data_IF_906536352259
#
_entry.id   IF_906536352259
#
_cell.length_a   1.000
_cell.length_b   1.000
_cell.length_c   1.000
_cell.angle_alpha   90.00
_cell.angle_beta   90.00
_cell.angle_gamma   90.00
#
_symmetry.space_group_name_H-M   'P 1'
#
loop_
_entity.id
_entity.type
_entity.pdbx_description
1 polymer ?
#
# COMPACT_ATOMS: atom_id res chain seq x y z
N UNK A 1 1.58 -18.25 19.60
CA UNK A 1 2.18 -17.20 19.39
C UNK A 1 1.02 -16.00 19.45
N UNK A 2 0.90 -15.32 20.56
CA UNK A 2 0.02 -14.31 20.71
C UNK A 2 -0.18 -13.19 19.59
N UNK A 3 -1.25 -12.71 18.61
CA UNK A 3 -0.55 -11.61 17.95
C UNK A 3 -0.45 -10.31 18.89
N UNK A 4 0.32 -9.68 18.54
CA UNK A 4 0.11 -8.36 19.15
C UNK A 4 -0.76 -7.76 18.93
N UNK A 5 -2.16 -7.13 19.79
CA UNK A 5 -2.89 -6.13 20.17
C UNK A 5 -2.74 -4.96 19.35
N UNK A 6 -3.58 -4.50 18.63
CA UNK A 6 -3.81 -2.79 18.32
C UNK A 6 -3.78 -2.46 18.98
N UNK A 7 -2.78 -1.51 19.07
CA UNK A 7 -2.78 -0.27 20.38
C UNK A 7 -4.11 0.54 20.43
N UNK A 8 -4.73 0.92 21.85
CA UNK A 8 -6.30 1.49 21.74
C UNK A 8 -5.66 2.79 22.25
N UNK A 9 -6.61 3.39 20.96
CA UNK A 9 -6.18 5.11 20.99
C UNK A 9 -7.65 5.80 20.68
N UNK A 10 -7.05 7.14 21.15
CA UNK A 10 -8.13 8.34 20.56
C UNK A 10 -7.60 8.81 19.62
N UNK A 11 -8.49 9.40 18.94
CA UNK A 11 -8.57 10.69 17.92
C UNK A 11 -8.42 11.69 18.28
N UNK A 12 -6.97 12.61 18.03
CA UNK A 12 -6.76 13.85 18.72
C UNK A 12 -6.80 14.52 17.37
N UNK A 13 -6.88 14.79 16.52
CA UNK A 13 -7.38 15.59 15.46
C UNK A 13 -8.81 14.98 14.84
N UNK A 14 -8.96 15.95 14.40
CA UNK A 14 -10.38 15.84 13.37
C UNK A 14 -10.28 16.56 12.04
N UNK A 15 -10.32 16.33 10.85
CA UNK A 15 -10.69 17.16 9.37
C UNK A 15 -12.08 17.06 9.38
N UNK A 16 -12.72 18.62 9.27
CA UNK A 16 -13.52 19.42 8.26
C UNK A 16 -13.71 18.63 7.44
N UNK A 17 -14.43 17.86 7.22
CA UNK A 17 -14.87 17.41 5.68
C UNK A 17 -16.24 18.40 5.00
N UNK A 18 -16.26 18.72 3.67
CA UNK A 18 -17.24 19.40 3.24
C UNK A 18 -18.51 18.47 3.12
N UNK A 19 -19.56 19.19 3.66
CA UNK A 19 -20.75 18.29 3.22
C UNK A 19 -21.62 18.92 1.30
N UNK A 20 -22.31 17.96 1.16
CA UNK A 20 -22.67 18.62 -0.42
C UNK A 20 -24.12 17.88 -0.44
N UNK A 21 -24.52 18.82 -1.07
CA UNK A 21 -26.45 18.45 -1.66
C UNK A 21 -26.28 16.80 -2.71
N UNK A 22 -27.28 16.20 -2.74
CA UNK A 22 -27.37 15.52 -3.77
C UNK A 22 -27.00 16.27 -4.89
N UNK A 23 -27.95 16.81 -5.34
CA UNK A 23 -27.70 17.91 -6.56
C UNK A 23 -26.19 18.28 -7.35
N UNK A 24 -25.41 18.77 -6.00
CA UNK A 24 -24.25 19.09 -6.63
C UNK A 24 -23.16 17.84 -6.87
N UNK A 25 -23.43 16.63 -6.35
CA UNK A 25 -22.88 15.35 -6.76
C UNK A 25 -23.54 14.75 -7.60
N UNK A 26 -24.57 14.44 -7.90
CA UNK A 26 -25.18 14.41 -9.52
C UNK A 26 -24.59 15.61 -10.54
N UNK A 27 -24.28 16.69 -10.16
CA UNK A 27 -23.28 17.82 -11.45
C UNK A 27 -22.34 17.33 -11.80
N UNK A 28 -21.22 17.08 -10.27
CA UNK A 28 -20.13 16.68 -10.66
C UNK A 28 -19.87 15.34 -11.32
N UNK A 29 -20.71 14.29 -10.83
CA UNK A 29 -20.46 12.96 -11.48
C UNK A 29 -20.92 13.51 -13.07
N UNK A 30 -22.18 13.81 -13.04
CA UNK A 30 -21.85 14.26 -14.71
C UNK A 30 -20.93 14.53 -15.45
N UNK A 31 -20.72 15.89 -14.82
CA UNK A 31 -19.04 16.81 -15.68
C UNK A 31 -17.70 15.93 -15.32
N UNK A 32 -17.86 14.71 -14.24
CA UNK A 32 -16.86 13.59 -14.78
C UNK A 32 -16.79 12.82 -15.26
N UNK A 33 -17.94 12.67 -15.96
CA UNK A 33 -18.53 11.45 -17.11
C UNK A 33 -18.56 9.84 -16.51
N UNK A 34 -18.80 10.39 -14.94
CA UNK A 34 -18.70 9.11 -14.17
C UNK A 34 -17.61 7.98 -13.96
N UNK A 35 -16.56 8.84 -14.28
CA UNK A 35 -15.47 8.52 -13.79
C UNK A 35 -14.86 9.21 -12.61
N UNK A 36 -14.85 8.26 -11.29
CA UNK A 36 -14.75 8.85 -10.37
C UNK A 36 -13.11 9.61 -9.98
N UNK A 37 -12.16 9.12 -10.94
CA UNK A 37 -10.98 9.33 -10.65
C UNK A 37 -10.61 11.07 -11.21
N UNK A 38 -11.47 11.92 -12.20
CA UNK A 38 -11.65 12.97 -12.46
C UNK A 38 -12.70 13.79 -11.57
N UNK A 39 -13.12 13.32 -10.47
CA UNK A 39 -13.38 14.36 -9.63
C UNK A 39 -12.33 14.95 -8.24
N UNK A 40 -12.34 15.81 -7.65
CA UNK A 40 -11.80 16.67 -6.98
C UNK A 40 -11.75 15.78 -5.44
N UNK A 41 -10.89 16.20 -4.68
CA UNK A 41 -10.97 15.72 -3.36
C UNK A 41 -12.04 16.39 -2.74
N UNK A 42 -11.97 17.86 -2.93
CA UNK A 42 -13.22 18.32 -2.01
C UNK A 42 -14.71 18.56 -2.85
N UNK A 43 -14.77 17.55 -3.94
CA UNK A 43 -15.95 16.93 -3.95
C UNK A 43 -16.56 15.39 -3.34
N UNK A 44 -15.47 14.73 -2.84
CA UNK A 44 -15.88 13.53 -1.87
C UNK A 44 -16.00 13.59 -0.55
N UNK A 45 -16.70 13.04 -0.30
CA UNK A 45 -17.25 13.17 1.14
C UNK A 45 -16.88 11.81 1.58
N UNK A 46 -16.71 10.54 1.27
CA UNK A 46 -16.07 9.44 1.95
C UNK A 46 -15.88 9.12 0.52
N UNK A 47 -14.33 9.01 0.91
CA UNK A 47 -13.11 8.14 -0.22
C UNK A 47 -12.79 6.67 -0.08
N UNK A 48 -12.98 5.88 -1.20
CA UNK A 48 -13.42 4.26 -0.81
C UNK A 48 -12.12 3.80 -2.06
N UNK A 49 -11.62 4.97 -2.84
CA UNK A 49 -10.34 4.74 -4.00
C UNK A 49 -9.17 5.25 -3.16
N UNK A 50 -8.68 5.95 -2.44
CA UNK A 50 -7.58 6.18 -1.98
C UNK A 50 -7.14 4.87 -0.83
N UNK A 51 -6.53 4.02 -1.37
CA UNK A 51 -6.43 3.05 -0.46
C UNK A 51 -5.32 3.06 0.05
N UNK A 52 -4.22 3.78 -0.39
CA UNK A 52 -2.82 3.92 -0.39
C UNK A 52 -2.52 5.07 0.42
N UNK A 53 -3.50 6.09 1.12
CA UNK A 53 -2.59 6.81 2.01
C UNK A 53 -2.10 6.47 3.13
N UNK A 54 -1.39 7.67 4.23
CA UNK A 54 -1.15 7.73 5.95
C UNK A 54 -2.83 7.73 6.09
N UNK A 55 -2.93 6.16 7.24
CA UNK A 55 -4.07 6.34 8.04
C UNK A 55 -3.62 6.83 9.29
N UNK A 56 -4.31 6.67 10.46
CA UNK A 56 -4.46 7.56 11.55
C UNK A 56 -3.36 6.72 12.05
N UNK A 57 -2.15 7.74 13.26
CA UNK A 57 -1.25 7.38 13.39
C UNK A 57 -1.33 7.60 15.19
N UNK A 58 -0.91 6.83 15.74
CA UNK A 58 -0.27 7.05 17.43
C UNK A 58 0.31 8.30 17.72
N UNK A 59 0.34 8.98 18.65
CA UNK A 59 1.79 9.75 19.20
C UNK A 59 2.76 9.17 19.49
N UNK A 60 2.54 7.74 19.95
CA UNK A 60 3.58 6.95 19.63
C UNK A 60 4.79 6.98 18.09
N UNK A 61 3.61 6.54 16.92
CA UNK A 61 4.56 6.77 16.21
C UNK A 61 4.85 7.83 15.54
N UNK A 62 3.72 8.85 15.34
CA UNK A 62 4.56 10.26 15.42
C UNK A 62 5.91 10.49 16.18
N UNK A 63 5.73 10.59 17.48
CA UNK A 63 6.82 10.36 18.35
C UNK A 63 8.31 9.34 17.68
N UNK A 64 7.99 8.54 17.66
CA UNK A 64 9.20 7.56 16.82
C UNK A 64 9.49 8.35 15.47
N UNK A 65 8.64 8.82 14.55
CA UNK A 65 8.86 9.18 13.40
C UNK A 65 10.04 10.91 13.72
N UNK A 66 10.10 11.19 14.65
CA UNK A 66 10.85 12.32 14.95
C UNK A 66 11.57 11.83 15.67
N UNK A 67 11.85 11.15 16.25
CA UNK A 67 13.01 10.46 17.27
C UNK A 67 13.75 9.77 15.78
N UNK A 68 13.72 9.08 14.91
CA UNK A 68 14.28 8.78 13.86
C UNK A 68 15.66 8.90 13.63
N UNK A 69 16.88 8.19 13.47
CA UNK A 69 18.28 8.74 13.30
C UNK A 69 18.00 8.76 11.54
N UNK A 70 18.46 9.83 11.48
CA UNK A 70 19.05 10.36 9.96
C UNK A 70 20.49 9.82 9.80
N UNK A 71 21.04 8.44 8.97
CA UNK A 71 22.16 8.15 8.67
C UNK A 71 22.61 7.81 7.09
N UNK A 72 23.57 7.58 6.33
CA UNK A 72 23.78 7.34 4.97
C UNK A 72 24.18 5.88 5.13
N UNK A 73 24.43 5.12 6.02
CA UNK A 73 24.27 3.60 6.55
C UNK A 73 23.96 3.44 7.69
N UNK A 74 23.85 1.95 8.13
CA UNK A 74 23.55 1.30 9.74
C UNK A 74 23.16 2.04 10.36
N UNK A 75 21.52 2.96 9.66
CA UNK A 75 20.84 3.24 10.55
C UNK A 75 20.28 2.45 11.97
N UNK A 76 19.97 2.80 13.03
CA UNK A 76 19.47 2.21 14.24
C UNK A 76 18.01 1.81 14.22
N UNK A 77 17.00 2.97 13.73
CA UNK A 77 15.92 2.41 12.90
C UNK A 77 15.52 1.51 12.29
N UNK A 78 16.93 1.34 11.01
CA UNK A 78 16.44 -0.21 10.30
C UNK A 78 16.91 -1.27 10.81
N UNK A 79 18.06 -1.27 12.27
CA UNK A 79 18.28 -2.72 12.62
C UNK A 79 16.44 -2.41 13.94
N UNK A 80 16.05 -2.12 14.39
CA UNK A 80 14.98 -2.49 15.07
C UNK A 80 13.75 -2.23 14.40
N UNK A 81 13.45 -2.28 13.28
CA UNK A 81 12.47 -2.58 12.27
C UNK A 81 13.18 -4.09 11.59
N UNK A 82 14.46 -4.22 11.37
CA UNK A 82 14.73 -5.81 10.94
C UNK A 82 14.44 -6.66 12.50
N UNK A 83 14.68 -6.33 13.20
CA UNK A 83 14.43 -7.08 14.44
C UNK A 83 13.09 -7.62 14.61
N UNK A 84 12.04 -6.35 14.73
CA UNK A 84 10.71 -6.44 14.61
C UNK A 84 10.14 -7.40 13.77
N UNK A 85 10.33 -7.61 12.08
CA UNK A 85 10.05 -8.15 11.35
C UNK A 85 10.36 -9.44 11.65
N UNK A 86 11.65 -9.81 12.04
CA UNK A 86 12.61 -11.24 12.47
C UNK A 86 11.25 -11.69 13.58
N UNK A 87 11.27 -10.81 14.71
CA UNK A 87 10.12 -11.42 16.09
C UNK A 87 8.75 -11.92 15.64
N UNK A 88 8.35 -11.31 14.87
CA UNK A 88 7.14 -11.47 14.28
C UNK A 88 6.54 -12.71 13.16
N UNK A 89 7.40 -11.98 11.86
CA UNK A 89 7.32 -12.99 10.94
C UNK A 89 8.28 -14.60 10.63
N UNK A 90 9.41 -14.65 12.23
CA UNK A 90 10.27 -15.11 11.61
C UNK A 90 10.98 -15.35 10.67
N UNK A 91 11.11 -14.26 9.75
CA UNK A 91 12.07 -14.45 8.52
C UNK A 91 13.78 -13.64 8.95
N UNK A 92 14.77 -14.51 8.62
CA UNK A 92 15.60 -14.22 9.22
C UNK A 92 16.39 -12.67 7.88
N UNK A 93 15.85 -12.67 7.05
CA UNK A 93 16.32 -12.05 5.80
C UNK A 93 14.60 -10.86 5.68
N UNK A 94 15.41 -9.90 5.39
CA UNK A 94 14.47 -8.82 5.19
C UNK A 94 15.31 -7.43 4.52
N UNK A 95 14.48 -7.08 2.73
CA UNK A 95 15.02 -6.26 2.36
C UNK A 95 14.01 -5.08 2.03
N UNK A 96 13.99 -4.06 2.60
CA UNK A 96 13.22 -2.81 2.74
C UNK A 96 12.86 -2.44 1.21
N UNK A 97 11.66 -2.02 0.79
CA UNK A 97 11.82 -1.51 -1.13
C UNK A 97 11.35 -0.24 -0.68
N UNK A 98 11.21 0.72 -1.59
CA UNK A 98 10.32 1.81 -1.88
C UNK A 98 8.60 1.99 -1.68
N UNK A 99 8.21 1.04 -2.83
CA UNK A 99 6.71 0.79 -2.34
C UNK A 99 6.62 -0.91 -2.92
N UNK A 100 5.50 -1.28 -2.98
CA UNK A 100 4.92 -3.07 -3.38
C UNK A 100 5.47 -3.45 -4.65
N UNK A 101 5.73 -2.45 -5.65
CA UNK A 101 5.38 -2.66 -6.75
C UNK A 101 7.10 -3.43 -6.97
N UNK A 102 7.82 -2.68 -6.59
CA UNK A 102 9.39 -3.00 -6.70
C UNK A 102 9.73 -3.83 -6.15
N UNK A 103 8.83 -4.29 -4.85
CA UNK A 103 9.31 -5.93 -3.80
C UNK A 103 8.98 -6.81 -5.37
N UNK A 104 7.88 -6.80 -5.78
CA UNK A 104 7.28 -7.42 -7.08
C UNK A 104 8.12 -8.12 -8.10
N UNK A 105 8.41 -6.54 -8.54
CA UNK A 105 9.85 -6.71 -9.82
C UNK A 105 11.16 -7.34 -8.61
N UNK A 106 11.83 -7.09 -7.94
CA UNK A 106 13.24 -7.77 -7.25
C UNK A 106 12.95 -8.96 -7.31
N UNK A 107 11.57 -9.67 -6.83
CA UNK A 107 11.50 -11.03 -5.94
C UNK A 107 10.95 -12.07 -7.62
N UNK A 108 10.72 -11.15 -8.32
CA UNK A 108 9.91 -11.71 -10.22
C UNK A 108 11.17 -12.33 -10.69
N UNK A 109 12.34 -10.95 -10.59
CA UNK A 109 13.24 -10.98 -11.69
C UNK A 109 14.36 -11.71 -11.29
N UNK A 110 14.47 -12.46 -9.67
CA UNK A 110 15.09 -13.06 -9.25
C UNK A 110 15.03 -14.80 -9.01
N UNK A 111 13.42 -14.89 -9.43
CA UNK A 111 13.19 -16.10 -8.90
C UNK A 111 12.75 -16.77 -10.27
N UNK A 112 11.78 -15.99 -11.14
CA UNK A 112 11.18 -16.67 -12.51
C UNK A 112 11.89 -16.39 -13.52
N UNK A 113 12.03 -17.35 -14.63
CA UNK A 113 12.41 -17.22 -15.73
C UNK A 113 11.18 -17.37 -16.75
N UNK A 114 11.99 -16.40 -18.31
CA UNK A 114 11.04 -17.14 -19.05
C UNK A 114 10.72 -18.33 -19.80
N UNK A 115 8.89 -18.42 -19.37
CA UNK A 115 8.05 -19.64 -19.37
C UNK A 115 8.02 -20.13 -18.23
N UNK A 116 8.32 -20.08 -16.94
CA UNK A 116 7.47 -20.05 -15.99
C UNK A 116 6.17 -19.80 -16.04
N UNK A 117 4.85 -20.45 -14.75
CA UNK A 117 3.79 -20.02 -14.88
C UNK A 117 4.12 -19.75 -13.24
N UNK A 118 3.28 -18.10 -13.48
CA UNK A 118 3.09 -17.85 -11.90
C UNK A 118 1.38 -18.17 -12.01
N UNK A 119 0.59 -19.30 -10.80
CA UNK A 119 -0.64 -19.35 -10.57
C UNK A 119 -1.09 -17.97 -9.71
N UNK A 120 -2.60 -17.52 -9.66
CA UNK A 120 -2.94 -16.64 -9.30
C UNK A 120 -4.36 -16.66 -9.73
N UNK A 121 -5.60 -15.86 -8.80
CA UNK A 121 -7.17 -16.06 -9.15
C UNK A 121 -7.32 -14.67 -10.32
N UNK A 122 -6.47 -13.70 -9.83
CA UNK A 122 -6.61 -12.18 -11.01
C UNK A 122 -4.94 -11.73 -10.32
N UNK A 123 -4.40 -11.48 -11.28
CA UNK A 123 -3.31 -10.83 -10.73
C UNK A 123 -3.29 -9.17 -10.94
N UNK A 124 -2.88 -8.65 -9.84
CA UNK A 124 -2.84 -7.13 -9.88
C UNK A 124 -2.55 -6.14 -11.01
N UNK A 125 -2.72 -5.23 -11.51
CA UNK A 125 -1.93 -4.72 -12.57
C UNK A 125 -0.51 -4.68 -12.46
N UNK A 126 0.24 -4.17 -11.06
CA UNK A 126 1.26 -4.24 -11.19
C UNK A 126 1.90 -5.63 -11.31
N UNK A 127 1.32 -6.34 -10.69
CA UNK A 127 1.87 -7.94 -10.52
C UNK A 127 2.30 -8.49 -11.99
N UNK A 128 0.36 -7.93 -12.40
CA UNK A 128 0.63 -7.91 -14.42
C UNK A 128 1.62 -7.39 -15.38
N UNK A 129 2.03 -5.97 -14.99
CA UNK A 129 2.80 -5.50 -15.88
C UNK A 129 4.01 -6.22 -15.36
N UNK A 130 4.98 -6.49 -14.49
CA UNK A 130 5.87 -7.16 -13.96
C UNK A 130 6.25 -8.46 -14.67
N UNK A 131 5.28 -9.18 -14.34
CA UNK A 131 5.36 -10.98 -15.24
C UNK A 131 4.96 -10.56 -16.59
N UNK A 132 4.68 -9.59 -17.38
CA UNK A 132 4.42 -9.39 -18.81
C UNK A 132 5.42 -8.46 -19.48
N UNK A 133 6.16 -7.80 -18.54
CA UNK A 133 7.56 -6.67 -19.28
C UNK A 133 8.16 -7.20 -19.41
N UNK A 134 9.06 -8.03 -18.01
CA UNK A 134 9.98 -8.45 -17.47
C UNK A 134 10.31 -9.99 -18.25
N UNK A 135 9.45 -10.83 -18.17
CA UNK A 135 9.63 -12.24 -17.21
C UNK A 135 8.60 -13.38 -18.98
N UNK A 136 8.18 -12.56 -19.93
CA UNK A 136 7.06 -13.12 -20.86
C UNK A 136 6.09 -14.44 -19.97
N UNK A 137 5.84 -14.25 -18.69
CA UNK A 137 5.31 -15.70 -18.03
C UNK A 137 3.66 -15.34 -18.64
N UNK A 138 3.50 -16.35 -18.60
CA UNK A 138 1.83 -16.92 -19.31
C UNK A 138 0.95 -17.01 -17.76
N UNK A 139 0.08 -15.62 -18.16
CA UNK A 139 -1.42 -15.90 -17.13
C UNK A 139 -2.00 -16.83 -17.52
N UNK A 140 -2.48 -18.16 -16.29
CA UNK A 140 -3.83 -18.93 -16.50
C UNK A 140 -4.46 -18.07 -15.73
N UNK A 141 -5.39 -17.41 -16.89
CA UNK A 141 -6.74 -17.10 -16.89
C UNK A 141 -7.58 -17.97 -16.23
N UNK A 142 -7.99 -18.38 -15.30
CA UNK A 142 -9.15 -19.06 -14.93
C UNK A 142 -10.52 -18.60 -14.98
N UNK A 143 -10.99 -18.29 -16.38
CA UNK A 143 -12.45 -18.21 -16.44
C UNK A 143 -13.09 -19.19 -15.72
N UNK A 144 -13.33 -18.72 -14.38
CA UNK A 144 -14.52 -19.43 -13.79
C UNK A 144 -16.06 -18.92 -13.86
#
# INVERSE_FOLDING_TARGET
MTLPYAEPYKIKMTEAIRTSTRAEREAWIREARYNLFKLRSDQVTIDLLTDSGTGSMSDRQWAAMMTGDESYAGASSYFRLKETIESIFGMPYFLPTHQGRAAENVIFSALLKAGDIVPGNSHFDTTKAVSYTHLRAHETDSYL
#
